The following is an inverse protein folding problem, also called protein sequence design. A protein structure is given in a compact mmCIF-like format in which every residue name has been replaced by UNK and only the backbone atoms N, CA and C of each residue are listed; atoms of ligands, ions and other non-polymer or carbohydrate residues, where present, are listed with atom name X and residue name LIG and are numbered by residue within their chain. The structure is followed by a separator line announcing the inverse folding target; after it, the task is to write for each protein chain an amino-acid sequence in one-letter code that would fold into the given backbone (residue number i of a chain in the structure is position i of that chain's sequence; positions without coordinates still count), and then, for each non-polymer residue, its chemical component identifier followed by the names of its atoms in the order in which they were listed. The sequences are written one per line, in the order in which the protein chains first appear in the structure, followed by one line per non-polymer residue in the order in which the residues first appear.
data_IF_765495188747
#
_entry.id   IF_765495188747
#
_cell.length_a   1.000
_cell.length_b   1.000
_cell.length_c   1.000
_cell.angle_alpha   90.00
_cell.angle_beta   90.00
_cell.angle_gamma   90.00
#
_symmetry.space_group_name_H-M   'P 1'
#
loop_
_entity.id
_entity.type
_entity.pdbx_description
1 polymer ?
#
# COMPACT_ATOMS: atom_id res chain seq x y z
N UNK A 1 0.35 -11.92 -12.53
CA UNK A 1 1.80 -11.99 -11.76
C UNK A 1 3.14 -10.80 -12.30
N UNK A 2 3.59 -10.99 -13.26
CA UNK A 2 4.64 -9.93 -14.03
C UNK A 2 4.41 -8.36 -13.73
N UNK A 3 3.03 -8.22 -14.06
CA UNK A 3 2.66 -6.46 -14.17
C UNK A 3 1.88 -6.31 -13.02
N UNK A 4 1.38 -7.05 -11.99
CA UNK A 4 0.82 -6.53 -10.23
C UNK A 4 2.31 -6.47 -10.05
N UNK A 5 3.61 -6.99 -9.97
CA UNK A 5 4.62 -6.13 -9.57
C UNK A 5 4.86 -4.72 -10.42
N UNK A 6 4.55 -4.76 -11.81
CA UNK A 6 4.90 -3.74 -12.48
C UNK A 6 4.10 -2.81 -12.05
N UNK A 7 3.11 -2.25 -11.10
CA UNK A 7 1.94 -1.40 -10.99
C UNK A 7 2.40 -0.74 -9.69
N UNK A 8 3.32 -1.68 -8.87
CA UNK A 8 3.53 -0.79 -7.30
C UNK A 8 4.91 -0.11 -7.90
N UNK A 9 5.30 -0.24 -8.88
CA UNK A 9 6.78 0.10 -9.96
C UNK A 9 6.88 1.57 -10.29
N UNK A 10 5.61 2.02 -10.67
CA UNK A 10 5.95 2.73 -11.74
C UNK A 10 5.31 4.02 -11.16
N UNK A 11 5.14 4.40 -9.41
CA UNK A 11 4.74 5.38 -8.97
C UNK A 11 5.97 6.01 -8.71
N UNK A 12 6.79 5.49 -8.19
CA UNK A 12 8.42 5.86 -7.45
C UNK A 12 9.68 6.14 -8.48
N UNK A 13 9.69 6.69 -9.41
CA UNK A 13 10.91 7.32 -10.34
C UNK A 13 10.62 8.56 -10.41
N UNK A 14 11.77 9.27 -9.64
CA UNK A 14 12.65 10.30 -10.25
C UNK A 14 14.21 10.63 -10.29
N UNK A 15 14.85 11.41 -10.85
CA UNK A 15 15.99 11.38 -10.99
C UNK A 15 16.24 12.83 -9.78
N UNK A 16 16.86 12.38 -8.74
CA UNK A 16 18.12 13.73 -8.11
C UNK A 16 19.36 13.90 -8.69
N UNK A 17 19.53 14.99 -8.63
CA UNK A 17 20.98 15.79 -8.92
C UNK A 17 21.76 16.15 -7.67
N UNK A 18 22.77 15.60 -6.90
CA UNK A 18 23.43 15.99 -5.87
C UNK A 18 24.41 16.96 -6.42
N UNK A 19 24.60 17.91 -5.18
CA UNK A 19 25.91 18.59 -5.37
C UNK A 19 25.73 19.13 -3.84
N UNK A 20 26.25 18.37 -3.24
CA UNK A 20 27.40 18.41 -1.97
C UNK A 20 27.95 19.51 -2.04
N UNK A 21 28.01 20.65 -1.17
CA UNK A 21 29.16 21.68 -0.56
C UNK A 21 29.00 21.82 0.97
N UNK A 22 29.91 21.08 1.27
CA UNK A 22 30.50 20.65 2.88
C UNK A 22 30.90 22.06 3.58
N UNK A 23 30.07 22.45 4.90
CA UNK A 23 30.72 23.63 5.72
C UNK A 23 31.20 23.23 7.06
N UNK A 24 32.23 22.70 6.97
CA UNK A 24 33.14 22.89 8.37
C UNK A 24 33.28 23.94 8.74
N UNK A 25 32.45 24.68 9.86
CA UNK A 25 32.38 26.08 10.30
C UNK A 25 32.54 25.74 11.70
N UNK A 26 34.19 25.67 12.26
CA UNK A 26 34.58 25.31 13.30
C UNK A 26 33.97 26.13 14.24
N UNK A 27 32.33 26.28 15.25
CA UNK A 27 31.91 26.91 16.54
C UNK A 27 32.48 26.02 17.57
N UNK A 28 33.03 26.54 18.09
CA UNK A 28 33.47 25.47 19.71
C UNK A 28 32.82 26.22 20.79
N UNK A 29 31.48 26.09 20.60
CA UNK A 29 30.63 26.54 21.92
C UNK A 29 30.13 25.22 21.80
N UNK A 30 29.63 25.29 23.33
CA UNK A 30 29.36 23.95 24.05
C UNK A 30 27.63 22.97 23.16
N UNK A 31 27.67 22.07 23.21
CA UNK A 31 26.81 21.34 22.29
C UNK A 31 26.38 21.25 20.57
N UNK A 32 27.94 22.00 20.02
CA UNK A 32 27.94 21.95 18.89
C UNK A 32 28.49 20.41 18.12
N UNK A 33 29.43 19.54 19.53
CA UNK A 33 29.92 18.31 18.73
C UNK A 33 28.59 17.51 19.00
N UNK A 34 27.48 17.52 19.22
CA UNK A 34 26.30 16.64 19.78
C UNK A 34 25.68 17.02 18.25
N UNK A 35 25.17 18.01 18.23
CA UNK A 35 24.68 18.56 16.99
C UNK A 35 25.14 18.24 15.72
N UNK A 36 26.52 17.83 15.52
CA UNK A 36 27.55 17.51 14.45
C UNK A 36 26.93 15.65 14.29
N UNK A 37 27.05 15.63 15.18
CA UNK A 37 27.15 13.78 15.57
C UNK A 37 25.81 13.19 15.24
N UNK A 38 24.40 14.34 15.56
CA UNK A 38 22.58 13.89 15.54
C UNK A 38 22.93 13.92 13.63
N UNK A 39 23.19 15.35 13.39
CA UNK A 39 23.21 15.68 11.52
C UNK A 39 23.59 14.44 10.99
N UNK A 40 25.04 14.11 11.23
CA UNK A 40 25.78 13.09 10.57
C UNK A 40 24.56 11.65 10.46
N UNK A 41 24.28 11.31 11.52
CA UNK A 41 23.52 10.39 11.66
C UNK A 41 22.22 10.33 10.89
N UNK A 42 21.40 11.73 10.61
CA UNK A 42 20.22 11.65 9.77
C UNK A 42 20.58 12.18 8.29
N UNK A 43 22.17 12.49 8.29
CA UNK A 43 22.50 12.78 6.93
C UNK A 43 22.65 10.70 5.95
N UNK A 44 23.06 9.88 6.88
CA UNK A 44 23.20 8.80 6.82
C UNK A 44 22.47 8.21 6.40
N UNK A 45 20.88 8.32 6.91
CA UNK A 45 19.84 7.59 6.69
C UNK A 45 19.22 8.40 5.63
N UNK A 46 19.14 9.88 5.00
CA UNK A 46 19.44 10.69 4.22
C UNK A 46 19.57 9.68 2.79
N UNK A 47 20.87 9.64 2.85
CA UNK A 47 21.69 8.48 1.85
C UNK A 47 21.14 7.43 1.59
N UNK A 48 20.59 6.82 2.62
CA UNK A 48 19.77 5.41 2.27
C UNK A 48 18.47 5.67 1.97
N UNK A 49 17.76 6.92 2.30
CA UNK A 49 16.32 6.91 1.85
C UNK A 49 16.45 7.17 0.01
N UNK A 50 17.68 7.67 0.04
CA UNK A 50 17.27 8.29 -1.29
C UNK A 50 17.87 7.30 -2.16
N UNK A 51 18.82 6.33 -1.55
CA UNK A 51 19.29 4.98 -2.60
C UNK A 51 17.81 4.24 -2.92
N UNK A 52 16.97 4.05 -1.91
CA UNK A 52 15.37 4.12 -2.24
C UNK A 52 14.61 4.53 -3.51
N UNK A 53 15.12 6.05 -3.36
CA UNK A 53 14.32 6.80 -4.11
C UNK A 53 14.91 6.42 -5.69
N UNK A 54 15.92 5.91 -5.85
CA UNK A 54 17.13 5.97 -7.12
C UNK A 54 17.10 4.37 -7.57
N UNK A 55 16.73 3.42 -6.79
CA UNK A 55 16.12 2.28 -7.29
C UNK A 55 15.00 2.19 -8.41
N UNK A 56 15.44 2.26 -9.45
CA UNK A 56 14.25 2.16 -10.96
C UNK A 56 14.19 0.51 -10.60
N UNK A 57 14.98 -0.37 -9.57
CA UNK A 57 15.29 -1.93 -9.53
C UNK A 57 14.57 -2.13 -8.53
N UNK A 58 12.79 -2.28 -8.46
CA UNK A 58 12.33 -3.38 -7.98
C UNK A 58 12.19 -3.95 -6.37
N UNK A 59 12.85 -3.32 -5.43
CA UNK A 59 13.44 -3.67 -4.37
C UNK A 59 12.90 -2.62 -2.86
N UNK A 60 11.97 -2.60 -2.35
CA UNK A 60 11.89 -2.07 -1.05
C UNK A 60 13.02 -2.49 -0.02
N UNK A 61 13.14 -1.38 1.08
CA UNK A 61 13.90 -1.68 1.94
C UNK A 61 13.98 -2.71 2.60
N UNK A 62 14.88 -3.78 3.32
CA UNK A 62 14.20 -4.74 3.86
C UNK A 62 13.84 -4.57 5.37
N UNK A 63 13.40 -5.58 5.97
CA UNK A 63 13.80 -5.38 7.85
C UNK A 63 15.06 -4.92 8.21
N UNK A 64 16.18 -5.37 8.04
CA UNK A 64 17.52 -4.88 8.60
C UNK A 64 17.56 -3.68 8.16
N UNK A 65 17.55 -3.30 7.26
CA UNK A 65 18.28 -1.80 6.66
C UNK A 65 16.72 -0.84 7.67
N UNK A 66 15.75 -1.10 7.66
CA UNK A 66 14.61 -0.56 8.39
C UNK A 66 15.16 -0.75 9.84
N UNK A 67 15.15 -1.41 10.55
CA UNK A 67 16.15 -1.27 11.67
C UNK A 67 16.66 -0.60 11.93
N UNK A 68 18.09 -0.61 10.89
CA UNK A 68 19.08 0.56 10.74
C UNK A 68 18.87 1.95 10.78
N UNK A 69 18.31 2.16 10.18
CA UNK A 69 17.63 3.64 9.91
C UNK A 69 17.35 3.87 11.50
N UNK A 70 15.82 3.26 12.20
CA UNK A 70 15.23 3.42 13.34
C UNK A 70 16.31 3.40 14.25
N UNK A 71 17.50 2.80 14.48
CA UNK A 71 18.49 2.58 15.41
C UNK A 71 19.35 4.04 15.15
N UNK A 72 19.66 4.80 13.94
CA UNK A 72 20.11 6.10 14.01
C UNK A 72 19.97 6.98 14.35
N UNK A 73 17.61 7.05 13.61
CA UNK A 73 17.20 8.01 14.63
C UNK A 73 17.57 7.96 16.05
N UNK A 74 17.42 6.83 16.58
CA UNK A 74 17.08 7.11 17.72
C UNK A 74 18.33 7.13 18.52
N UNK A 75 20.08 7.18 17.94
CA UNK A 75 21.03 7.64 18.66
C UNK A 75 21.24 9.09 18.10
N UNK A 76 20.48 9.66 16.99
CA UNK A 76 20.54 10.92 16.54
C UNK A 76 19.50 11.44 17.82
N UNK A 77 18.62 11.35 18.32
CA UNK A 77 17.59 11.42 19.69
C UNK A 77 18.90 11.88 20.79
N UNK A 78 19.57 11.08 20.91
CA UNK A 78 20.23 11.20 22.15
C UNK A 78 21.01 12.35 21.96
N UNK A 79 21.80 12.23 20.62
CA UNK A 79 22.76 13.66 21.04
C UNK A 79 22.23 14.60 20.84
N UNK A 80 20.82 14.70 20.18
CA UNK A 80 19.83 16.29 20.09
C UNK A 80 19.67 16.40 21.77
N UNK A 81 19.41 15.45 22.37
CA UNK A 81 19.00 15.21 23.81
C UNK A 81 20.27 16.26 24.57
N UNK A 82 21.66 15.84 23.91
CA UNK A 82 22.49 15.85 24.78
C UNK A 82 22.42 17.52 24.46
N UNK A 83 22.84 17.63 23.51
CA UNK A 83 22.75 19.21 23.27
C UNK A 83 21.80 20.40 23.80
N UNK A 84 20.28 19.69 23.57
CA UNK A 84 19.55 20.65 24.19
C UNK A 84 19.97 20.90 25.59
N UNK A 85 20.33 20.16 26.79
CA UNK A 85 20.62 20.03 27.58
C UNK A 85 21.67 20.99 28.07
N UNK A 86 22.77 21.42 27.28
CA UNK A 86 23.89 22.54 27.76
C UNK A 86 23.98 23.28 26.39
N UNK A 87 23.13 23.69 25.85
CA UNK A 87 22.62 24.35 24.79
C UNK A 87 21.98 25.87 25.34
N UNK A 88 23.14 26.94 25.52
CA UNK A 88 22.77 28.17 25.92
C UNK A 88 22.76 29.99 24.59
N UNK A 89 23.04 28.81 23.27
CA UNK A 89 22.77 29.72 22.52
C UNK A 89 21.61 29.28 21.52
N UNK A 90 20.80 30.25 20.83
CA UNK A 90 19.75 30.30 20.21
C UNK A 90 20.19 29.26 18.46
N UNK A 91 21.17 29.64 18.37
CA UNK A 91 22.03 28.75 16.93
C UNK A 91 21.75 27.50 16.88
N UNK A 92 22.29 27.23 18.46
CA UNK A 92 22.48 25.74 18.54
C UNK A 92 20.62 24.72 18.66
N UNK A 93 19.78 25.98 19.57
CA UNK A 93 18.74 25.59 20.11
C UNK A 93 17.34 25.19 18.97
N UNK A 94 18.10 26.33 17.66
CA UNK A 94 17.26 26.19 16.40
C UNK A 94 17.86 24.65 15.90
N UNK A 95 19.18 24.45 15.90
CA UNK A 95 19.67 23.51 15.34
C UNK A 95 19.25 22.07 15.70
N UNK A 96 19.41 22.23 17.08
CA UNK A 96 18.74 20.71 17.59
C UNK A 96 16.84 20.75 16.96
N UNK A 97 16.34 21.81 17.18
CA UNK A 97 14.70 21.99 16.92
C UNK A 97 14.74 21.36 15.81
N UNK A 98 15.57 21.64 14.52
CA UNK A 98 15.62 21.31 13.29
C UNK A 98 15.67 19.27 12.92
N UNK A 99 16.85 19.30 13.64
CA UNK A 99 17.16 17.79 14.00
C UNK A 99 16.28 17.03 14.54
N UNK A 100 15.21 17.55 15.37
CA UNK A 100 14.16 16.81 15.73
C UNK A 100 12.93 16.44 14.74
N UNK A 101 13.10 17.89 14.22
CA UNK A 101 11.86 17.70 13.10
C UNK A 101 12.21 16.66 11.62
N UNK A 102 13.69 16.80 11.48
CA UNK A 102 13.94 15.73 10.40
C UNK A 102 13.99 14.36 11.04
N UNK A 103 14.44 13.84 12.36
CA UNK A 103 13.63 12.73 12.85
C UNK A 103 12.80 12.20 13.11
N UNK A 104 11.65 12.92 13.14
CA UNK A 104 10.56 12.50 13.07
C UNK A 104 9.90 12.10 11.84
N UNK A 105 10.22 13.65 10.58
CA UNK A 105 10.03 12.73 9.54
C UNK A 105 10.78 11.69 8.73
N UNK A 106 11.95 11.25 9.48
CA UNK A 106 12.44 9.95 8.69
C UNK A 106 11.59 8.78 9.51
N UNK A 107 12.03 9.43 10.60
CA UNK A 107 11.17 7.89 11.48
C UNK A 107 9.45 7.12 10.65
N UNK A 108 8.95 8.60 10.16
CA UNK A 108 7.07 8.34 9.87
C UNK A 108 7.75 7.76 8.38
N UNK A 109 8.17 8.09 7.80
CA UNK A 109 8.89 7.74 6.28
C UNK A 109 8.87 6.19 6.18
N UNK A 110 9.61 5.93 7.15
CA UNK A 110 10.14 4.57 7.38
C UNK A 110 9.26 3.55 7.70
N UNK A 111 8.42 3.96 8.45
CA UNK A 111 7.01 3.54 9.23
C UNK A 111 6.06 3.40 7.77
N UNK A 112 6.02 4.01 7.02
CA UNK A 112 5.38 3.58 6.08
C UNK A 112 5.73 2.94 5.04
N UNK A 113 7.11 3.12 5.13
CA UNK A 113 7.56 1.70 3.86
C UNK A 113 7.54 0.61 4.83
N UNK A 114 7.60 0.30 5.72
CA UNK A 114 7.30 -0.98 6.70
C UNK A 114 5.89 -1.46 6.26
N UNK A 115 5.41 -0.30 6.61
CA UNK A 115 3.49 -0.79 6.48
C UNK A 115 3.37 -1.35 4.77
N UNK A 116 3.89 -0.56 3.66
CA UNK A 116 3.95 -0.68 2.58
C UNK A 116 4.63 -2.47 1.77
N UNK A 117 5.64 -2.19 2.75
CA UNK A 117 5.91 -3.65 2.57
C UNK A 117 4.90 -4.65 3.46
N UNK A 118 4.53 -4.58 4.47
CA UNK A 118 3.28 -5.56 4.84
C UNK A 118 2.39 -6.13 3.65
N UNK A 119 1.77 -5.01 3.22
CA UNK A 119 0.45 -4.74 2.52
C UNK A 119 1.34 -5.76 0.59
N UNK A 120 2.43 -5.32 0.48
CA UNK A 120 2.45 -5.94 -0.74
C UNK A 120 3.12 -7.48 -0.69
N UNK A 121 3.47 -7.93 0.74
CA UNK A 121 4.05 -9.18 1.77
C UNK A 121 2.42 -10.18 1.60
N UNK A 122 1.64 -9.26 2.31
CA UNK A 122 -0.11 -9.69 2.51
C UNK A 122 -0.76 -10.07 0.95
N UNK A 123 -0.42 -9.37 -0.15
CA UNK A 123 -1.21 -9.67 -1.52
C UNK A 123 -0.09 -10.88 -2.23
N UNK A 124 1.53 -10.61 -1.90
CA UNK A 124 1.60 -12.30 -2.38
C UNK A 124 1.15 -13.24 -1.18
N UNK A 125 0.85 -13.32 -0.61
CA UNK A 125 0.06 -14.44 0.88
C UNK A 125 -0.97 -15.05 -0.17
N UNK A 126 -2.02 -13.91 -0.33
CA UNK A 126 -3.69 -13.57 -0.98
C UNK A 126 -3.31 -14.65 -1.98
N UNK A 127 -2.49 -13.74 -2.90
CA UNK A 127 -2.81 -14.96 -4.26
C UNK A 127 -2.46 -16.27 -4.41
N UNK A 128 -1.04 -16.62 -3.35
CA UNK A 128 -0.36 -18.03 -3.42
C UNK A 128 -1.61 -18.73 -2.91
N UNK A 129 -2.57 -18.50 -1.78
CA UNK A 129 -3.66 -19.21 -1.42
C UNK A 129 -4.84 -19.67 -1.53
N UNK A 130 -4.99 -18.50 -2.77
CA UNK A 130 -6.33 -18.47 -3.44
C UNK A 130 -5.29 -19.43 -4.90
N UNK A 131 -4.42 -19.88 -5.52
CA UNK A 131 -3.29 -20.66 -6.42
C UNK A 131 -3.84 -21.40 -5.67
N UNK A 132 -3.83 -21.94 -4.12
CA UNK A 132 -3.68 -22.94 -3.49
C UNK A 132 -5.18 -23.96 -3.24
N UNK A 133 -6.16 -23.30 -3.61
CA UNK A 133 -7.40 -23.46 -3.48
C UNK A 133 -7.36 -23.20 -1.60
N UNK A 134 -7.42 -22.43 -1.11
CA UNK A 134 -7.35 -21.71 -0.03
C UNK A 134 -8.08 -20.56 0.24
N UNK A 135 -9.33 -20.32 -0.09
CA UNK A 135 -10.24 -19.25 -0.13
C UNK A 135 -10.57 -19.12 1.16
N UNK A 136 -10.73 -19.56 2.15
CA UNK A 136 -10.65 -19.30 3.50
C UNK A 136 -9.49 -18.35 4.05
N UNK A 137 -8.58 -19.10 4.01
CA UNK A 137 -7.40 -18.92 4.44
C UNK A 137 -6.84 -16.81 3.57
N UNK A 138 -7.09 -16.92 2.74
CA UNK A 138 -7.23 -15.90 1.79
C UNK A 138 -8.06 -14.66 2.04
N UNK A 139 -9.00 -15.08 2.28
CA UNK A 139 -9.93 -13.93 3.13
C UNK A 139 -9.90 -14.04 4.67
N UNK A 140 -8.80 -14.61 5.40
CA UNK A 140 -8.55 -14.05 6.66
C UNK A 140 -7.77 -12.88 6.22
N UNK A 141 -6.70 -13.10 5.35
CA UNK A 141 -5.74 -12.55 5.14
C UNK A 141 -5.98 -11.14 4.36
N UNK A 142 -6.72 -11.24 3.79
CA UNK A 142 -7.52 -9.99 3.03
C UNK A 142 -8.03 -8.79 3.77
N UNK A 143 -8.34 -9.77 5.01
CA UNK A 143 -9.21 -8.64 6.27
C UNK A 143 -7.87 -8.58 7.38
N UNK A 144 -6.88 -8.35 7.08
CA UNK A 144 -5.65 -8.17 7.73
C UNK A 144 -5.18 -6.81 6.80
N UNK A 145 -4.88 -7.83 5.46
CA UNK A 145 -4.04 -6.63 4.66
C UNK A 145 -4.95 -5.50 4.50
N UNK A 146 -6.51 -5.35 5.01
CA UNK A 146 -7.09 -4.21 4.75
C UNK A 146 -6.48 -3.16 6.07
N UNK A 147 -6.30 -3.36 7.16
CA UNK A 147 -5.96 -2.90 8.22
C UNK A 147 -4.44 -2.76 8.22
N UNK A 148 -3.62 -3.33 7.36
CA UNK A 148 -2.25 -2.94 6.53
C UNK A 148 -2.40 -1.89 5.96
N UNK A 149 -3.19 -1.46 5.22
CA UNK A 149 -3.52 -0.90 3.91
C UNK A 149 -3.57 0.68 4.20
N UNK A 150 -4.36 0.87 5.37
CA UNK A 150 -5.33 1.79 6.03
C UNK A 150 -4.28 2.13 6.81
N UNK A 151 -2.93 1.54 7.48
CA UNK A 151 -2.03 2.06 8.39
C UNK A 151 -0.98 2.55 8.01
N UNK A 152 -0.59 2.19 6.45
CA UNK A 152 0.38 2.30 5.41
C UNK A 152 -0.50 4.00 5.53
N UNK A 153 -1.30 4.17 4.53
CA UNK A 153 -2.13 5.14 4.09
C UNK A 153 -1.71 6.37 5.31
N UNK A 154 -2.32 5.93 6.30
CA UNK A 154 -2.00 6.98 7.74
C UNK A 154 -0.97 7.19 8.01
N UNK A 155 0.54 6.54 7.67
CA UNK A 155 2.13 6.50 7.88
C UNK A 155 2.41 7.43 6.70
N UNK A 156 1.90 7.56 5.68
CA UNK A 156 2.15 8.37 3.84
C UNK A 156 1.99 9.65 4.46
N UNK A 157 0.61 10.00 5.30
CA UNK A 157 -0.33 11.25 5.37
C UNK A 157 0.50 11.58 7.05
N UNK A 158 0.67 10.83 7.92
CA UNK A 158 1.72 11.38 8.90
C UNK A 158 2.97 12.19 8.25
N UNK A 159 4.07 11.28 7.82
CA UNK A 159 4.98 11.44 6.79
C UNK A 159 4.90 12.54 6.32
N UNK A 160 3.60 13.41 5.41
CA UNK A 160 3.83 14.45 4.65
C UNK A 160 3.34 15.59 5.72
N UNK A 161 2.73 15.13 7.11
CA UNK A 161 2.64 16.27 8.02
C UNK A 161 4.06 16.67 8.57
N UNK A 162 4.61 15.56 8.90
CA UNK A 162 6.28 15.75 9.12
C UNK A 162 6.95 16.95 8.46
N UNK A 163 7.00 16.02 7.32
CA UNK A 163 7.63 17.21 6.15
C UNK A 163 7.54 18.81 6.09
N UNK A 164 5.57 18.52 6.41
CA UNK A 164 5.85 20.55 6.40
C UNK A 164 5.81 21.14 7.72
N UNK A 165 6.00 20.23 8.87
CA UNK A 165 6.69 20.95 9.61
C UNK A 165 8.11 21.43 10.00
N UNK A 166 8.50 20.82 8.79
CA UNK A 166 10.12 21.48 8.14
C UNK A 166 10.30 22.60 7.79
N UNK A 167 10.83 23.47 8.88
CA UNK A 167 10.78 24.89 7.97
C UNK A 167 12.26 25.08 7.14
N UNK A 168 11.61 25.10 5.67
CA UNK A 168 12.55 25.38 4.73
C UNK A 168 13.68 26.61 4.54
N UNK A 169 13.12 27.47 5.26
CA UNK A 169 13.47 28.69 5.68
C UNK A 169 15.28 28.26 6.69
N UNK A 170 15.32 27.76 7.98
CA UNK A 170 15.93 27.09 8.85
C UNK A 170 16.73 25.88 7.56
N UNK A 171 16.19 25.04 7.13
CA UNK A 171 17.27 24.47 6.64
C UNK A 171 18.44 24.86 5.51
N UNK A 172 17.90 25.89 4.70
CA UNK A 172 18.36 26.60 3.77
C UNK A 172 19.45 27.33 4.78
N UNK A 173 19.06 27.95 5.68
CA UNK A 173 19.63 28.82 6.67
C UNK A 173 21.13 27.89 6.99
N UNK A 174 20.80 26.81 7.77
CA UNK A 174 21.85 25.72 8.00
C UNK A 174 22.37 24.79 7.39
N UNK A 175 22.20 25.08 5.80
CA UNK A 175 23.07 24.15 5.21
C UNK A 175 23.05 22.51 5.70
N UNK A 176 22.28 21.90 6.42
CA UNK A 176 23.33 20.49 6.83
C UNK A 176 22.84 19.18 6.36
N UNK A 177 21.68 19.18 6.05
CA UNK A 177 20.78 18.43 4.94
C UNK A 177 20.37 18.90 4.14
N UNK A 178 20.21 18.25 3.00
CA UNK A 178 19.30 18.36 1.45
C UNK A 178 18.44 16.86 1.62
N UNK A 179 16.91 17.69 1.88
CA UNK A 179 16.43 16.41 2.08
C UNK A 179 16.15 15.78 0.33
N UNK A 180 16.15 14.56 0.19
CA UNK A 180 15.99 14.42 -1.41
C UNK A 180 14.79 13.86 -1.51
N UNK A 181 13.62 14.42 -0.52
CA UNK A 181 12.12 13.32 -0.87
C UNK A 181 11.39 14.56 -1.35
N UNK A 182 10.47 15.11 -2.24
CA UNK A 182 10.00 15.90 -2.50
C UNK A 182 8.39 15.59 -2.07
N UNK A 183 7.87 16.82 -1.39
CA UNK A 183 6.45 16.14 -0.85
C UNK A 183 5.37 15.80 -2.06
N UNK A 184 5.77 16.62 -3.23
CA UNK A 184 4.38 16.33 -4.34
C UNK A 184 4.59 14.63 -4.40
N UNK A 185 5.48 14.04 -4.69
CA UNK A 185 5.79 12.92 -4.73
C UNK A 185 5.03 11.82 -3.33
N UNK A 186 5.39 12.54 -2.09
CA UNK A 186 4.66 11.48 -1.20
C UNK A 186 3.14 11.94 -1.23
N UNK A 187 2.82 13.10 -1.78
CA UNK A 187 1.50 13.18 -2.18
C UNK A 187 0.66 12.32 -3.12
N UNK A 188 0.91 11.90 -4.39
CA UNK A 188 1.46 11.55 -5.42
C UNK A 188 1.09 9.45 -4.62
N UNK A 189 2.15 9.44 -3.61
CA UNK A 189 2.12 7.99 -3.09
C UNK A 189 0.60 7.73 -2.63
N UNK A 190 0.79 9.14 -1.45
CA UNK A 190 -0.62 8.82 -0.71
C UNK A 190 -1.94 8.61 -1.85
N UNK A 191 -2.20 9.89 -2.93
CA UNK A 191 -3.63 9.15 -3.55
C UNK A 191 -3.16 7.96 -4.31
N UNK A 192 -2.20 7.63 -4.38
CA UNK A 192 -1.76 6.59 -5.11
C UNK A 192 -2.82 4.77 -4.21
N UNK A 193 -2.11 5.18 -2.94
CA UNK A 193 -2.38 4.54 -1.85
C UNK A 193 -4.23 4.29 -1.70
N UNK A 194 -4.45 5.60 -1.84
CA UNK A 194 -5.98 5.49 -1.37
C UNK A 194 -6.80 4.85 -2.34
N UNK A 195 -6.55 5.02 -3.60
CA UNK A 195 -6.64 3.84 -4.75
C UNK A 195 -6.55 2.51 -4.46
N UNK A 196 -5.69 1.86 -3.85
CA UNK A 196 -4.99 0.81 -3.36
C UNK A 196 -5.88 0.26 -2.59
N UNK A 197 -6.00 0.81 -1.41
CA UNK A 197 -7.31 0.47 -0.18
C UNK A 197 -8.40 -0.30 -0.76
N UNK A 198 -9.42 0.93 -1.88
CA UNK A 198 -10.50 0.96 -2.60
C UNK A 198 -10.35 -0.50 -3.39
N UNK A 199 -8.85 -0.74 -3.91
CA UNK A 199 -8.83 -2.22 -4.61
C UNK A 199 -8.40 -3.20 -4.08
N UNK A 200 -7.77 -3.20 -2.76
CA UNK A 200 -7.99 -4.35 -1.62
C UNK A 200 -9.61 -4.30 -1.32
N UNK A 201 -10.14 -3.60 -0.60
CA UNK A 201 -11.93 -3.79 -0.56
C UNK A 201 -12.25 -4.47 -1.82
N UNK A 202 -12.39 -4.46 -2.84
CA UNK A 202 -13.31 -4.81 -3.89
C UNK A 202 -12.49 -6.29 -4.16
N UNK A 203 -11.25 -6.62 -4.00
CA UNK A 203 -10.51 -8.27 -4.12
C UNK A 203 -10.91 -8.50 -2.78
N UNK A 204 -11.48 -8.07 -1.35
CA UNK A 204 -11.93 -8.78 -0.18
C UNK A 204 -13.32 -9.26 -0.72
N UNK A 205 -14.12 -8.51 -1.72
CA UNK A 205 -15.51 -8.98 -1.91
C UNK A 205 -15.73 -9.86 -2.74
N UNK A 206 -14.34 -9.95 -3.51
CA UNK A 206 -14.33 -11.17 -4.46
C UNK A 206 -13.94 -12.25 -4.39
N UNK A 207 -13.07 -12.58 -3.06
CA UNK A 207 -12.65 -13.83 -2.48
C UNK A 207 -14.42 -14.09 -1.66
N UNK A 208 -14.52 -13.00 -1.13
CA UNK A 208 -16.16 -14.15 -0.47
C UNK A 208 -17.03 -14.55 -1.70
N UNK A 209 -17.28 -13.75 -2.56
CA UNK A 209 -18.06 -14.11 -3.69
C UNK A 209 -17.32 -15.68 -4.16
N UNK A 210 -15.78 -15.81 -4.34
CA UNK A 210 -15.69 -17.04 -4.54
C UNK A 210 -15.81 -18.08 -3.42
N UNK A 211 -15.44 -17.49 -2.53
CA UNK A 211 -16.23 -18.42 -1.32
C UNK A 211 -17.02 -19.46 -1.30
N UNK A 212 -18.24 -18.47 -1.79
CA UNK A 212 -19.72 -18.21 -1.57
C UNK A 212 -19.93 -19.34 -3.27
N UNK A 213 -19.12 -19.30 -4.04
CA UNK A 213 -19.36 -20.04 -5.38
C UNK A 213 -18.55 -21.24 -5.25
N UNK A 214 -17.69 -21.94 -4.34
CA UNK A 214 -17.18 -22.95 -3.90
C UNK A 214 -18.19 -23.93 -3.34
N UNK A 215 -18.63 -22.90 -1.91
CA UNK A 215 -19.86 -23.66 -1.28
C UNK A 215 -20.84 -24.09 -2.64
N UNK A 216 -21.31 -23.35 -3.30
CA UNK A 216 -22.38 -23.32 -4.56
C UNK A 216 -22.34 -25.20 -5.31
N UNK A 217 -20.76 -24.80 -5.55
CA UNK A 217 -20.50 -25.96 -6.40
C UNK A 217 -20.54 -27.60 -5.52
N UNK A 218 -20.12 -26.91 -4.12
CA UNK A 218 -20.34 -28.99 -3.28
C UNK A 218 -21.56 -28.55 -2.85
N UNK A 219 -22.81 -27.63 -2.92
CA UNK A 219 -23.99 -27.84 -2.55
C UNK A 219 -24.78 -29.03 -3.98
N UNK A 220 -24.31 -28.80 -4.68
CA UNK A 220 -24.82 -29.00 -6.38
C UNK A 220 -24.06 -30.47 -6.24
N UNK A 221 -22.94 -30.39 -5.93
CA UNK A 221 -22.36 -32.05 -6.41
C UNK A 221 -23.25 -33.04 -5.15
N UNK A 222 -23.72 -32.34 -4.35
CA UNK A 222 -24.53 -32.95 -2.95
C UNK A 222 -26.06 -33.41 -3.45
N UNK A 223 -26.69 -32.67 -4.51
CA UNK A 223 -27.51 -32.54 -5.21
C UNK A 223 -28.74 -31.42 -4.17
N UNK A 224 -28.15 -30.73 -3.43
CA UNK A 224 -28.14 -30.06 -2.46
C UNK A 224 -28.89 -28.81 -3.31
N UNK A 225 -30.12 -28.55 -4.11
CA UNK A 225 -30.47 -27.22 -4.91
C UNK A 225 -31.00 -26.26 -4.30
N UNK A 226 -31.42 -26.37 -3.39
CA UNK A 226 -31.82 -25.29 -2.42
C UNK A 226 -30.83 -24.59 -1.67
N UNK A 227 -29.99 -24.82 -1.05
CA UNK A 227 -28.51 -24.57 -0.73
C UNK A 227 -27.15 -23.81 -1.85
N UNK A 228 -27.39 -25.00 -2.72
CA UNK A 228 -27.01 -24.45 -3.88
C UNK A 228 -27.04 -23.20 -4.21
N UNK A 229 -28.91 -22.57 -4.51
CA UNK A 229 -29.34 -21.61 -5.32
C UNK A 229 -28.99 -20.51 -3.99
N UNK A 230 -29.15 -21.04 -2.92
CA UNK A 230 -28.82 -19.25 -1.51
C UNK A 230 -27.07 -19.33 -1.34
N UNK A 231 -26.64 -20.58 -2.53
CA UNK A 231 -24.75 -19.94 -2.55
C UNK A 231 -24.58 -19.13 -3.44
N UNK A 232 -24.85 -19.67 -4.68
CA UNK A 232 -25.51 -18.75 -6.13
C UNK A 232 -26.09 -17.18 -5.74
N UNK A 233 -26.82 -17.41 -5.26
CA UNK A 233 -27.43 -15.43 -4.98
C UNK A 233 -26.11 -14.90 -3.56
N UNK A 234 -25.63 -15.14 -3.16
CA UNK A 234 -24.73 -14.96 -2.11
C UNK A 234 -23.43 -14.62 -2.81
N UNK A 235 -22.65 -15.43 -4.21
CA UNK A 235 -21.92 -15.28 -4.98
C UNK A 235 -22.30 -14.06 -5.61
N UNK A 236 -23.25 -13.92 -6.22
CA UNK A 236 -23.63 -13.24 -7.49
C UNK A 236 -23.70 -11.65 -7.06
N UNK A 237 -24.29 -12.03 -5.10
CA UNK A 237 -24.38 -10.35 -4.81
C UNK A 237 -23.06 -9.92 -4.48
N UNK A 238 -21.97 -11.02 -3.79
CA UNK A 238 -20.53 -10.23 -3.60
C UNK A 238 -19.61 -9.57 -4.55
N UNK A 239 -19.91 -10.47 -5.71
CA UNK A 239 -19.41 -9.77 -7.25
C UNK A 239 -20.08 -8.63 -7.61
N UNK A 240 -21.07 -8.18 -7.11
CA UNK A 240 -22.07 -7.50 -7.59
C UNK A 240 -21.19 -6.06 -6.94
N UNK A 241 -20.92 -6.38 -5.68
CA UNK A 241 -20.81 -5.26 -4.88
C UNK A 241 -18.95 -4.80 -5.45
N UNK A 242 -18.25 -6.13 -5.66
CA UNK A 242 -16.95 -6.06 -6.17
C UNK A 242 -17.04 -4.80 -7.90
N UNK A 243 -18.02 -5.45 -7.92
CA UNK A 243 -18.27 -5.16 -9.85
C UNK A 243 -18.19 -3.52 -9.67
N UNK A 244 -19.22 -3.28 -8.52
CA UNK A 244 -19.52 -1.40 -8.34
C UNK A 244 -18.46 -1.22 -7.84
N UNK A 245 -18.05 -1.62 -6.89
CA UNK A 245 -16.40 -0.73 -6.48
C UNK A 245 -15.44 -0.81 -7.54
N UNK A 246 -15.19 -1.31 -8.33
CA UNK A 246 -14.04 -0.89 -9.50
C UNK A 246 -14.78 0.19 -10.50
N UNK A 247 -15.74 -0.60 -10.51
CA UNK A 247 -16.47 0.98 -11.39
C UNK A 247 -16.59 2.26 -11.14
N UNK A 248 -16.83 2.23 -9.79
CA UNK A 248 -16.46 3.44 -8.83
C UNK A 248 -14.84 4.23 -8.88
N UNK A 249 -14.03 3.44 -8.93
CA UNK A 249 -12.97 3.33 -8.96
C UNK A 249 -12.53 4.14 -10.52
N UNK A 250 -12.77 3.03 -11.32
CA UNK A 250 -12.49 3.44 -12.76
C UNK A 250 -13.30 5.14 -13.44
N UNK A 251 -14.43 5.19 -12.71
CA UNK A 251 -14.82 6.56 -13.15
C UNK A 251 -14.57 7.73 -12.20
N UNK A 252 -13.26 7.21 -11.36
CA UNK A 252 -12.61 8.28 -10.47
C UNK A 252 -11.93 9.38 -11.46
N UNK A 253 -12.08 10.77 -11.69
CA UNK A 253 -11.06 11.84 -12.47
C UNK A 253 -9.61 11.47 -12.16
N UNK A 254 -9.87 11.06 -10.71
CA UNK A 254 -8.40 11.18 -10.35
C UNK A 254 -7.33 10.26 -10.26
N UNK A 255 -8.35 9.36 -10.77
CA UNK A 255 -7.41 7.77 -10.81
C UNK A 255 -6.02 7.90 -11.54
N UNK A 256 -4.86 7.34 -11.02
CA UNK A 256 -3.51 6.98 -11.61
C UNK A 256 -3.45 6.85 -12.84
N UNK A 257 -3.08 7.46 -13.84
CA UNK A 257 -3.45 6.87 -15.48
C UNK A 257 -2.48 5.55 -15.55
N UNK A 258 -1.55 4.92 -14.84
CA UNK A 258 -1.02 3.70 -14.66
C UNK A 258 -1.49 2.73 -14.41
N UNK A 259 -2.69 2.77 -13.73
CA UNK A 259 -3.54 2.24 -12.58
C UNK A 259 -4.63 1.94 -13.50
N UNK A 260 -5.04 2.68 -14.33
CA UNK A 260 -6.25 2.82 -15.08
C UNK A 260 -6.71 1.20 -16.26
N UNK A 261 -5.59 0.99 -16.74
CA UNK A 261 -5.77 -0.61 -17.52
C UNK A 261 -6.21 -1.49 -16.66
N UNK A 262 -5.50 -1.54 -15.41
CA UNK A 262 -5.93 -2.83 -14.11
C UNK A 262 -7.57 -2.93 -13.51
N UNK A 263 -7.49 -1.74 -13.44
CA UNK A 263 -9.10 -1.32 -12.82
C UNK A 263 -9.58 -1.37 -13.80
N UNK A 264 -9.63 -1.34 -14.98
CA UNK A 264 -10.62 -2.07 -16.30
C UNK A 264 -10.72 -3.29 -16.55
N UNK A 265 -9.84 -3.93 -16.35
CA UNK A 265 -9.39 -5.31 -16.23
C UNK A 265 -10.20 -6.01 -15.31
N UNK A 266 -9.93 -5.49 -14.27
CA UNK A 266 -10.36 -6.05 -12.89
C UNK A 266 -11.97 -6.03 -12.44
N UNK A 267 -12.29 -5.03 -13.20
CA UNK A 267 -14.11 -4.72 -12.85
C UNK A 267 -14.74 -5.55 -14.36
N UNK A 268 -13.82 -5.38 -15.43
CA UNK A 268 -14.25 -6.59 -16.42
C UNK A 268 -14.27 -8.36 -15.67
N UNK A 269 -13.43 -8.31 -15.13
CA UNK A 269 -13.54 -9.84 -14.08
C UNK A 269 -14.36 -10.05 -13.28
N UNK A 270 -14.61 -9.05 -12.43
CA UNK A 270 -15.71 -9.27 -11.36
C UNK A 270 -17.30 -9.10 -12.18
N UNK A 271 -17.36 -8.01 -13.01
CA UNK A 271 -18.83 -7.98 -13.90
C UNK A 271 -18.77 -9.65 -14.33
N UNK A 272 -18.10 -10.36 -15.04
CA UNK A 272 -18.23 -11.52 -15.82
C UNK A 272 -18.34 -12.81 -14.84
N UNK A 273 -17.81 -12.58 -13.55
CA UNK A 273 -17.95 -13.34 -12.39
C UNK A 273 -19.78 -13.14 -11.59
N UNK A 274 -19.55 -12.10 -11.73
CA UNK A 274 -21.36 -11.61 -11.06
C UNK A 274 -22.16 -12.25 -12.54
N UNK A 275 -21.65 -12.29 -13.63
CA UNK A 275 -22.96 -12.95 -14.63
C UNK A 275 -22.78 -14.26 -14.70
N UNK A 276 -21.71 -15.11 -14.84
CA UNK A 276 -21.49 -16.47 -14.57
C UNK A 276 -22.41 -16.83 -13.25
N UNK A 277 -22.51 -16.57 -11.85
CA UNK A 277 -23.06 -16.31 -10.84
C UNK A 277 -24.56 -16.25 -10.75
N UNK A 278 -24.97 -15.47 -11.78
CA UNK A 278 -26.49 -15.26 -12.17
C UNK A 278 -26.85 -15.97 -12.87
N UNK A 279 -26.10 -16.49 -13.83
CA UNK A 279 -26.86 -17.51 -15.16
C UNK A 279 -26.52 -19.20 -14.10
N UNK A 280 -25.59 -19.04 -13.31
CA UNK A 280 -25.73 -20.71 -11.96
C UNK A 280 -26.99 -20.23 -11.69
N UNK A 281 -27.53 -19.80 -10.94
CA UNK A 281 -28.82 -19.39 -10.07
C UNK A 281 -29.66 -19.94 -10.58
N UNK A 282 -29.78 -19.09 -12.30
CA UNK A 282 -30.94 -19.50 -12.94
C UNK A 282 -31.25 -20.90 -13.41
N UNK A 283 -30.05 -21.59 -13.89
CA UNK A 283 -29.76 -22.51 -13.58
C UNK A 283 -30.39 -23.80 -12.95
N UNK A 284 -30.25 -23.56 -11.62
CA UNK A 284 -30.57 -24.21 -10.36
C UNK A 284 -31.94 -24.23 -9.50
N UNK A 285 -32.68 -22.96 -10.23
CA UNK A 285 -34.28 -22.68 -10.54
C UNK A 285 -34.86 -23.59 -11.60
N UNK A 286 -34.04 -23.72 -12.08
CA UNK A 286 -34.67 -24.60 -13.74
C UNK A 286 -34.66 -26.28 -13.43
N UNK A 287 -33.12 -26.41 -12.77
CA UNK A 287 -33.15 -27.77 -11.79
C UNK A 287 -34.14 -28.06 -10.71
N UNK A 288 -34.67 -27.20 -9.95
CA UNK A 288 -35.82 -27.36 -8.96
C UNK A 288 -36.76 -27.74 -9.55
N UNK A 289 -37.28 -27.09 -10.70
CA UNK A 289 -38.17 -27.58 -11.53
C UNK A 289 -38.55 -28.60 -12.51
N UNK A 290 -37.71 -29.23 -12.56
CA UNK A 290 -37.00 -30.84 -13.52
C UNK A 290 -37.13 -30.01 -14.75
N UNK A 291 -36.30 -28.23 -15.32
CA UNK A 291 -36.08 -27.95 -16.58
C UNK A 291 -34.59 -28.24 -16.63
N UNK A 292 -34.44 -29.48 -17.09
CA UNK A 292 -32.96 -30.04 -17.19
C UNK A 292 -32.33 -29.25 -18.68
N UNK A 293 -33.23 -29.20 -19.40
CA UNK A 293 -32.78 -28.52 -20.88
C UNK A 293 -32.60 -26.94 -20.16
N UNK A 294 -33.09 -26.23 -19.73
CA UNK A 294 -32.90 -24.68 -19.55
C UNK A 294 -31.84 -24.71 -18.49
N UNK A 295 -31.21 -25.54 -17.39
CA UNK A 295 -30.30 -26.00 -16.79
C UNK A 295 -28.93 -26.30 -17.39
N UNK A 296 -28.67 -27.12 -18.45
CA UNK A 296 -27.76 -27.06 -19.24
C UNK A 296 -27.77 -25.74 -19.78
N UNK A 297 -28.43 -25.24 -20.72
CA UNK A 297 -28.28 -23.98 -21.30
C UNK A 297 -27.82 -22.72 -20.34
N UNK A 298 -28.21 -22.79 -19.34
CA UNK A 298 -27.63 -21.60 -18.18
C UNK A 298 -26.67 -21.86 -17.87
N UNK A 299 -25.78 -23.35 -17.39
CA UNK A 299 -24.51 -23.87 -17.60
C UNK A 299 -23.53 -23.41 -18.72
N UNK A 300 -23.84 -23.28 -19.51
CA UNK A 300 -23.32 -22.73 -20.97
C UNK A 300 -23.49 -21.60 -20.96
N UNK A 301 -23.82 -20.78 -20.72
CA UNK A 301 -23.76 -19.38 -20.18
C UNK A 301 -22.52 -19.02 -19.42
N UNK A 302 -22.85 -19.58 -18.09
CA UNK A 302 -22.16 -19.41 -16.85
C UNK A 302 -20.47 -19.28 -17.69
N UNK A 303 -20.55 -20.74 -18.07
CA UNK A 303 -19.03 -20.64 -18.66
C UNK A 303 -18.92 -20.08 -20.00
N UNK A 304 -19.54 -19.64 -20.88
CA UNK A 304 -19.44 -18.53 -21.22
C UNK A 304 -18.82 -17.27 -20.64
N UNK A 305 -19.40 -16.38 -20.42
CA UNK A 305 -18.87 -15.66 -18.95
C UNK A 305 -17.61 -15.49 -18.44
N UNK A 306 -17.25 -16.70 -18.21
CA UNK A 306 -15.79 -16.96 -17.70
C UNK A 306 -14.45 -17.33 -18.76
N UNK A 307 -15.23 -17.16 -20.35
CA UNK A 307 -14.38 -17.24 -21.09
C UNK A 307 -13.82 -15.86 -21.54
#
# INVERSE_FOLDING_TARGET
MVQRREFLRKGVSVTAVAAAVGLSGCLGQEGSEDVEAAFDLLEENQEVLDEFEELEDDELPDQAEIDGIKQRIDEAEDHLDAADAVAEDEEIQEAVQLGYSIAEFQLSLVQALEAINSVIHGLDTIVAQIDADRVDDALETSEELLDDASEANEKISESIDALDEIDDDRLDTQERIELGVDKAKLERVDNEFDVFEEMIHGFVEMIQGLQALEAMIDALEDENLDDALDKAEIAEFEFESAASRFEEIEDDPDLPAHMEADVIEISADANDLRDATGHYADGIRAAQRGDWDAFEEHMEKAEAALE
#
